data_IF_821764759342
#
_entry.id   IF_821764759342
#
_cell.length_a   1.000
_cell.length_b   1.000
_cell.length_c   1.000
_cell.angle_alpha   90.00
_cell.angle_beta   90.00
_cell.angle_gamma   90.00
#
_symmetry.space_group_name_H-M   'P 1'
#
loop_
_entity.id
_entity.type
_entity.pdbx_description
1 polymer ?
#
# COMPACT_ATOMS: atom_id res chain seq x y z
N UNK A 1 -8.63 10.92 -7.88
CA UNK A 1 -7.95 10.02 -8.66
C UNK A 1 -9.20 8.96 -8.85
N UNK A 2 -9.27 8.73 -9.99
CA UNK A 2 -10.25 7.90 -10.75
C UNK A 2 -9.14 6.31 -10.73
N UNK A 3 -9.45 5.78 -9.84
CA UNK A 3 -8.93 4.36 -9.64
C UNK A 3 -9.76 3.15 -10.13
N UNK A 4 -11.21 3.67 -10.39
CA UNK A 4 -12.21 3.21 -11.14
C UNK A 4 -12.14 2.79 -12.65
N UNK A 5 -11.19 3.13 -13.35
CA UNK A 5 -10.90 2.66 -14.43
C UNK A 5 -9.72 1.37 -14.45
N UNK A 6 -9.25 0.85 -13.13
CA UNK A 6 -7.91 0.33 -13.39
C UNK A 6 -8.48 -1.23 -12.49
N UNK A 7 -7.79 -2.25 -12.68
CA UNK A 7 -8.24 -3.66 -11.77
C UNK A 7 -7.45 -3.49 -10.47
N UNK A 8 -7.73 -3.15 -9.71
CA UNK A 8 -7.43 -2.85 -8.22
C UNK A 8 -7.41 -4.61 -7.42
N UNK A 9 -6.47 -4.51 -6.89
CA UNK A 9 -6.10 -5.61 -5.70
C UNK A 9 -5.50 -4.99 -4.30
N UNK A 10 -6.66 -5.83 -3.37
CA UNK A 10 -6.23 -5.15 -1.92
C UNK A 10 -5.99 -6.06 -0.99
N UNK A 11 -5.00 -6.27 -0.51
CA UNK A 11 -4.62 -7.14 1.20
C UNK A 11 -4.67 -6.42 1.94
N UNK A 12 -5.59 -6.85 2.96
CA UNK A 12 -6.41 -6.28 4.01
C UNK A 12 -5.94 -6.92 5.14
N UNK A 13 -5.38 -7.12 6.07
CA UNK A 13 -4.79 -8.56 7.08
C UNK A 13 -5.22 -8.48 7.90
N UNK A 14 -6.11 -7.20 8.29
CA UNK A 14 -6.65 -6.71 9.51
C UNK A 14 -8.32 -5.95 9.10
N UNK A 15 -8.57 -6.10 8.03
CA UNK A 15 -9.84 -5.66 7.66
C UNK A 15 -9.95 -4.38 7.35
N UNK A 16 -9.06 -3.51 7.67
CA UNK A 16 -8.58 -2.46 7.65
C UNK A 16 -9.50 -1.33 6.55
N UNK A 17 -8.60 -1.74 5.25
CA UNK A 17 -9.05 -1.05 4.10
C UNK A 17 -10.69 -1.37 3.56
N UNK A 18 -10.88 -2.68 3.49
CA UNK A 18 -12.75 -3.19 2.87
C UNK A 18 -13.34 -2.85 3.99
N UNK A 19 -13.26 -3.42 4.94
CA UNK A 19 -13.60 -3.09 6.38
C UNK A 19 -14.80 -4.34 6.22
N UNK A 20 -14.33 -5.63 6.10
CA UNK A 20 -14.96 -6.43 5.72
C UNK A 20 -15.78 -7.24 6.92
N UNK A 21 -17.20 -7.69 6.39
CA UNK A 21 -17.86 -8.57 7.07
C UNK A 21 -17.97 -9.51 6.65
N UNK A 22 -18.17 -10.98 7.62
CA UNK A 22 -18.63 -12.22 6.77
C UNK A 22 -18.18 -12.03 5.11
N UNK A 23 -16.49 -11.67 4.95
CA UNK A 23 -16.14 -11.79 3.82
C UNK A 23 -16.54 -10.73 2.55
N UNK A 24 -17.59 -9.96 3.65
CA UNK A 24 -18.08 -8.85 1.96
C UNK A 24 -17.53 -7.35 2.44
N UNK A 25 -16.83 -6.75 1.76
CA UNK A 25 -16.20 -5.56 1.77
C UNK A 25 -17.42 -4.44 2.26
N UNK A 26 -17.42 -3.68 3.21
CA UNK A 26 -18.39 -2.69 3.08
C UNK A 26 -17.94 -1.32 2.89
N UNK A 27 -16.87 -1.17 3.04
CA UNK A 27 -16.11 -0.05 2.44
C UNK A 27 -15.99 0.39 0.63
N UNK A 28 -16.35 1.32 -0.09
CA UNK A 28 -16.67 1.37 -1.41
C UNK A 28 -15.30 1.82 -1.96
N UNK A 29 -14.45 0.19 -2.19
CA UNK A 29 -13.23 0.35 -3.32
C UNK A 29 -13.86 0.12 -4.27
N UNK A 30 -14.65 0.32 -4.97
CA UNK A 30 -14.92 0.53 -6.26
C UNK A 30 -15.07 -0.87 -7.38
N UNK A 31 -16.01 -1.25 -8.28
CA UNK A 31 -16.42 -2.37 -8.85
C UNK A 31 -15.29 -3.09 -9.49
N UNK A 32 -14.33 -2.95 -9.27
CA UNK A 32 -12.93 -3.17 -10.36
C UNK A 32 -11.73 -3.62 -9.12
N UNK A 33 -12.17 -3.88 -8.17
CA UNK A 33 -11.28 -4.21 -6.85
C UNK A 33 -11.77 -5.31 -6.23
N UNK A 34 -10.52 -6.18 -6.28
CA UNK A 34 -10.71 -7.59 -5.30
C UNK A 34 -10.32 -7.17 -3.72
N UNK A 35 -10.80 -7.77 -2.80
CA UNK A 35 -10.07 -7.85 -1.52
C UNK A 35 -10.03 -9.16 -1.21
N UNK A 36 -8.63 -9.41 -0.16
CA UNK A 36 -8.07 -10.55 0.01
C UNK A 36 -8.24 -9.96 1.60
N UNK A 37 -9.48 -10.38 2.39
CA UNK A 37 -9.53 -10.03 3.97
C UNK A 37 -9.05 -11.26 4.28
N UNK A 38 -8.62 -10.67 5.58
CA UNK A 38 -7.45 -11.56 6.54
C UNK A 38 -6.59 -12.40 6.01
N UNK A 39 -5.80 -12.36 5.02
CA UNK A 39 -4.65 -12.39 4.74
C UNK A 39 -3.04 -11.86 4.95
N UNK A 40 -2.55 -12.61 4.82
CA UNK A 40 -0.63 -12.16 5.33
C UNK A 40 -0.04 -11.75 4.21
N UNK A 41 0.14 -9.86 4.11
CA UNK A 41 0.37 -9.04 3.29
C UNK A 41 1.41 -9.90 1.83
N UNK A 42 2.75 -10.57 2.37
CA UNK A 42 3.24 -10.84 1.31
C UNK A 42 2.81 -12.02 0.35
N UNK A 43 2.20 -12.86 0.87
CA UNK A 43 1.70 -14.00 0.39
C UNK A 43 0.38 -13.38 -0.56
N UNK A 44 -0.49 -12.53 0.34
CA UNK A 44 -1.64 -11.89 -0.48
C UNK A 44 -1.13 -11.06 -1.82
N UNK A 45 -0.22 -10.51 -1.78
CA UNK A 45 0.50 -9.76 -3.24
C UNK A 45 0.97 -10.37 -3.94
N UNK A 46 1.63 -11.77 -3.25
CA UNK A 46 1.70 -12.94 -4.64
C UNK A 46 0.27 -13.89 -4.74
N UNK A 47 -0.74 -13.75 -4.57
CA UNK A 47 -1.33 -14.51 -4.53
C UNK A 47 -2.30 -13.18 -6.06
N UNK A 48 -2.40 -12.33 -5.56
CA UNK A 48 -2.92 -11.15 -6.50
C UNK A 48 -2.48 -11.40 -7.68
N UNK A 49 -0.43 -11.94 -7.61
CA UNK A 49 -0.53 -11.05 -9.09
C UNK A 49 -0.67 -12.29 -9.72
N UNK A 50 -0.44 -13.39 -9.37
CA UNK A 50 -0.33 -14.51 -10.25
C UNK A 50 -1.94 -15.19 -11.08
N UNK A 51 -3.01 -14.65 -10.06
CA UNK A 51 -4.11 -14.94 -10.32
C UNK A 51 -5.25 -14.18 -10.83
N UNK A 52 -4.88 -12.75 -10.68
CA UNK A 52 -5.49 -11.82 -11.24
C UNK A 52 -4.96 -10.60 -12.23
N UNK A 53 -3.46 -10.79 -12.07
CA UNK A 53 -2.96 -9.55 -12.87
C UNK A 53 -3.59 -7.94 -11.97
N UNK A 54 -3.42 -7.50 -11.49
CA UNK A 54 -3.82 -6.36 -10.92
C UNK A 54 -3.02 -5.11 -11.14
N UNK A 55 -3.22 -4.43 -11.54
CA UNK A 55 -2.61 -2.93 -11.99
C UNK A 55 -2.07 -2.04 -10.68
N UNK A 56 -2.80 -2.17 -9.71
CA UNK A 56 -2.88 -1.56 -8.77
C UNK A 56 -3.06 -2.07 -7.30
N UNK A 57 -2.17 -2.60 -6.36
CA UNK A 57 -2.57 -3.14 -5.41
C UNK A 57 -1.91 -2.39 -4.13
N UNK A 58 -2.82 -1.94 -3.13
CA UNK A 58 -3.15 -1.49 -1.66
C UNK A 58 -3.47 -2.75 -0.54
N UNK A 59 -2.14 -2.22 -0.11
CA UNK A 59 -1.78 -2.70 1.36
C UNK A 59 -1.65 -2.00 2.65
N UNK A 60 -1.97 -2.41 3.81
CA UNK A 60 -2.09 -1.76 5.40
C UNK A 60 -0.68 -2.39 5.86
N UNK A 61 -0.21 -1.05 6.72
CA UNK A 61 1.11 -1.12 7.65
C UNK A 61 2.23 -1.87 7.16
N UNK A 62 2.81 -1.82 6.11
CA UNK A 62 4.16 -2.18 6.10
C UNK A 62 5.00 -2.16 6.97
N UNK A 63 5.68 -3.07 7.47
CA UNK A 63 6.81 -3.13 8.13
C UNK A 63 8.18 -4.51 8.50
N UNK A 64 7.63 -5.22 7.51
CA UNK A 64 8.34 -6.43 7.65
C UNK A 64 9.72 -6.62 6.21
N UNK A 65 10.55 -7.10 6.41
CA UNK A 65 11.51 -7.63 5.11
C UNK A 65 10.66 -8.43 4.21
N UNK A 66 9.71 -9.35 4.76
CA UNK A 66 8.91 -10.10 3.39
C UNK A 66 7.60 -9.11 2.76
N UNK A 67 7.24 -8.52 3.70
CA UNK A 67 6.37 -7.15 3.09
C UNK A 67 7.09 -6.63 1.62
N UNK A 68 8.39 -5.93 2.26
CA UNK A 68 9.40 -5.29 1.11
C UNK A 68 9.95 -5.99 -0.17
N UNK A 69 9.53 -7.26 0.41
CA UNK A 69 9.97 -8.16 -1.18
C UNK A 69 8.74 -8.51 -1.37
N UNK A 70 7.60 -8.41 -1.27
CA UNK A 70 6.59 -9.03 -2.15
C UNK A 70 6.26 -7.38 -2.54
N UNK A 71 6.52 -6.33 -2.11
CA UNK A 71 6.45 -5.26 -2.75
C UNK A 71 6.90 -4.79 -4.20
N UNK A 72 8.67 -5.12 -3.66
CA UNK A 72 9.67 -5.11 -4.58
C UNK A 72 8.91 -6.18 -5.67
N UNK A 73 8.69 -7.46 -5.65
CA UNK A 73 8.54 -8.08 -6.52
C UNK A 73 7.08 -7.64 -7.19
N UNK A 74 5.96 -7.16 -6.78
CA UNK A 74 4.83 -6.62 -8.00
C UNK A 74 5.30 -5.12 -8.27
N UNK A 75 6.02 -4.50 -7.89
CA UNK A 75 6.67 -3.37 -9.03
C UNK A 75 7.07 -3.83 -10.02
N UNK A 76 8.24 -5.29 -9.81
CA UNK A 76 8.76 -5.55 -10.85
C UNK A 76 7.88 -6.86 -11.79
N UNK A 77 6.63 -6.65 -11.43
CA UNK A 77 5.56 -7.21 -12.52
C UNK A 77 4.81 -6.10 -13.01
N UNK A 78 4.93 -4.41 -13.12
CA UNK A 78 4.32 -3.80 -13.18
C UNK A 78 3.26 -3.09 -12.45
N UNK A 79 3.03 -3.69 -11.27
CA UNK A 79 2.17 -3.51 -10.79
C UNK A 79 2.52 -1.76 -10.07
N UNK A 80 1.24 -1.01 -9.68
CA UNK A 80 1.60 0.35 -8.88
C UNK A 80 1.38 0.12 -7.53
N UNK A 81 1.66 0.32 -6.80
CA UNK A 81 1.90 0.27 -5.22
C UNK A 81 1.24 1.17 -4.16
N UNK A 82 0.10 1.29 -3.24
CA UNK A 82 -0.71 2.10 -2.16
C UNK A 82 -0.29 1.01 -1.03
N UNK A 83 0.67 2.02 0.00
CA UNK A 83 0.79 1.31 0.73
C UNK A 83 0.64 2.43 2.29
N UNK A 84 0.54 1.48 3.75
CA UNK A 84 0.09 2.46 5.04
C UNK A 84 1.12 1.81 5.38
N UNK A 85 1.68 2.84 6.19
CA UNK A 85 2.97 3.21 7.07
C UNK A 85 2.54 3.44 8.62
N UNK A 86 3.16 3.14 9.67
CA UNK A 86 2.77 3.92 11.20
C UNK A 86 4.44 4.57 11.40
N UNK A 87 4.35 5.97 11.59
CA UNK A 87 5.02 6.76 11.38
C UNK A 87 5.35 8.25 12.27
N UNK A 88 5.02 8.46 12.98
CA UNK A 88 5.24 9.91 13.92
C UNK A 88 5.55 11.08 12.62
N UNK A 89 6.96 10.51 11.59
CA UNK A 89 7.28 11.99 10.49
C UNK A 89 7.75 11.26 9.38
N UNK A 90 7.93 11.54 8.27
CA UNK A 90 9.12 11.39 7.01
C UNK A 90 10.86 10.78 8.00
N UNK A 91 10.91 12.04 8.92
CA UNK A 91 12.23 11.56 9.08
C UNK A 91 12.36 10.64 10.10
N UNK A 92 11.43 10.07 11.06
CA UNK A 92 11.54 8.82 11.24
C UNK A 92 11.32 7.61 10.40
N UNK A 93 11.01 7.36 9.75
CA UNK A 93 10.78 6.45 8.62
C UNK A 93 11.78 6.53 7.65
N UNK A 94 12.89 7.80 7.35
CA UNK A 94 13.90 7.68 6.78
C UNK A 94 15.35 6.79 7.79
N UNK A 95 14.75 6.85 9.33
CA UNK A 95 15.70 5.88 9.97
C UNK A 95 15.55 4.67 9.97
N UNK A 96 14.44 4.49 10.18
CA UNK A 96 13.79 2.40 9.82
C UNK A 96 15.53 1.70 8.86
N UNK A 97 15.46 0.68 9.21
CA UNK A 97 15.98 0.23 8.12
C UNK A 97 16.13 -0.20 6.89
N UNK A 98 14.67 -0.40 6.58
CA UNK A 98 14.16 -0.92 5.38
C UNK A 98 13.48 0.20 4.82
N UNK A 99 12.77 0.57 5.54
CA UNK A 99 11.59 1.81 5.16
C UNK A 99 12.47 2.71 4.47
N UNK A 100 13.62 3.20 5.89
CA UNK A 100 14.42 4.49 5.71
C UNK A 100 15.40 3.77 3.79
N UNK A 101 15.51 3.05 3.64
CA UNK A 101 15.86 2.01 2.04
C UNK A 101 15.44 2.35 1.22
N UNK A 102 14.14 1.74 1.41
CA UNK A 102 13.11 2.41 0.09
C UNK A 102 13.12 3.64 -0.52
N UNK A 103 12.86 4.66 0.94
CA UNK A 103 12.48 5.98 0.86
C UNK A 103 13.81 6.35 0.25
N UNK A 104 15.47 6.34 0.38
CA UNK A 104 16.32 6.26 -0.36
C UNK A 104 16.50 5.69 -1.80
N UNK A 105 16.05 4.77 -2.48
CA UNK A 105 16.07 4.21 -3.34
C UNK A 105 14.62 4.84 -3.96
N UNK A 106 13.99 5.94 -3.54
CA UNK A 106 12.65 6.52 -4.27
C UNK A 106 12.02 5.26 -5.01
N UNK A 107 11.79 4.11 -4.31
CA UNK A 107 10.47 2.87 -4.66
C UNK A 107 9.45 3.43 -4.77
N UNK A 108 8.56 4.84 -3.86
CA UNK A 108 7.58 5.51 -4.11
C UNK A 108 7.80 6.45 -4.52
N UNK A 109 6.73 6.83 -5.03
CA UNK A 109 7.07 8.19 -5.98
C UNK A 109 6.07 9.22 -4.79
N UNK A 110 5.30 8.87 -4.41
CA UNK A 110 4.62 9.74 -3.08
C UNK A 110 4.59 9.75 -1.52
N UNK A 111 4.77 10.61 -1.09
CA UNK A 111 4.48 10.07 0.67
C UNK A 111 3.20 11.17 1.01
N UNK A 112 2.36 10.49 1.84
CA UNK A 112 1.19 11.54 2.56
C UNK A 112 1.25 11.30 3.44
N UNK A 113 1.50 12.24 4.13
CA UNK A 113 2.08 12.37 5.94
C UNK A 113 0.13 12.52 6.31
N UNK A 114 -0.45 11.90 6.92
CA UNK A 114 -1.43 12.14 7.69
C UNK A 114 -1.73 13.18 8.96
N UNK A 115 -2.20 14.08 9.55
CA UNK A 115 -2.25 14.68 10.62
C UNK A 115 -2.34 13.89 12.07
N UNK A 116 -2.05 14.10 13.16
CA UNK A 116 -2.56 13.38 14.34
C UNK A 116 -3.66 12.42 14.58
N UNK A 117 -4.70 13.73 14.18
CA UNK A 117 -6.30 13.01 14.33
C UNK A 117 -6.56 11.37 14.00
N UNK A 118 -5.72 10.98 12.66
CA UNK A 118 -5.84 9.75 12.08
C UNK A 118 -4.43 9.38 12.66
N UNK A 119 -4.19 8.69 12.94
CA UNK A 119 -2.61 8.27 13.31
C UNK A 119 -1.76 6.97 12.53
N UNK A 120 -2.03 7.54 11.22
CA UNK A 120 -2.33 6.77 9.84
C UNK A 120 -1.23 7.67 8.82
N UNK A 121 -0.24 7.45 8.21
CA UNK A 121 0.52 8.12 7.23
C UNK A 121 0.17 7.02 6.06
N UNK A 122 -0.69 7.99 5.21
CA UNK A 122 -1.55 6.82 4.31
C UNK A 122 -0.13 7.51 2.97
N UNK A 123 0.38 5.91 2.25
CA UNK A 123 1.01 6.40 1.01
C UNK A 123 0.64 6.12 0.06
N UNK A 124 0.20 7.02 -0.91
CA UNK A 124 0.07 6.93 -2.08
C UNK A 124 1.27 7.11 -3.61
N UNK A 125 1.25 6.37 -4.31
CA UNK A 125 2.35 6.33 -5.48
C UNK A 125 2.14 6.97 -6.63
N UNK A 126 2.39 8.27 -6.22
CA UNK A 126 3.06 9.31 -7.35
C UNK A 126 4.56 10.52 -6.09
N UNK A 127 5.26 10.18 -6.46
CA UNK A 127 6.44 10.94 -5.76
C UNK A 127 6.37 12.43 -6.53
N UNK A 128 6.71 13.91 -6.01
CA UNK A 128 7.47 14.58 -6.91
C UNK A 128 8.45 14.39 -6.48
N UNK A 129 9.99 15.24 -6.99
CA UNK A 129 11.46 14.30 -7.38
C UNK A 129 11.79 15.60 -6.51
N UNK A 130 11.37 16.23 -4.91
CA UNK A 130 12.01 16.35 -4.33
C UNK A 130 11.49 16.13 -2.37
N UNK A 131 10.78 15.28 -2.41
CA UNK A 131 10.50 14.36 -1.66
C UNK A 131 9.45 15.69 -0.52
N UNK A 132 8.70 16.65 -1.34
CA UNK A 132 7.96 17.61 -0.53
C UNK A 132 6.46 16.99 -0.20
N UNK A 133 6.38 17.49 0.91
CA UNK A 133 4.74 16.92 1.23
C UNK A 133 3.83 17.72 0.59
N UNK A 134 2.57 17.45 -0.18
CA UNK A 134 1.71 17.74 -0.49
C UNK A 134 0.84 16.94 0.17
N UNK A 135 0.03 17.87 0.95
CA UNK A 135 -1.25 18.13 1.68
C UNK A 135 -2.56 17.71 0.28
#
# INVERSE_FOLDING_TARGET
MNIFRKVGGVVDERSEIGGCYLGVAQNQLGMRTDVLDSCPKAEGMIMLIRSMGPEVIAVDEIGTGEDISAIEYAMHCGCKMIATIHGCSMEELRKKPLIGQMIKERRFERYIVCPEQERQVRLRGSTDERGGQLC
#
